data_IF_287830934681
#
_entry.id   IF_287830934681
#
_cell.length_a   1.000
_cell.length_b   1.000
_cell.length_c   1.000
_cell.angle_alpha   90.00
_cell.angle_beta   90.00
_cell.angle_gamma   90.00
#
_symmetry.space_group_name_H-M   'P 1'
#
loop_
_entity.id
_entity.type
_entity.pdbx_description
1 polymer ?
#
# COMPACT_ATOMS: atom_id res chain seq x y z
N UNK A 1 8.25 -14.87 -7.10
CA UNK A 1 7.66 -13.72 -8.07
C UNK A 1 6.95 -12.61 -7.27
N UNK A 2 7.19 -11.94 -6.99
CA UNK A 2 6.33 -10.55 -6.35
C UNK A 2 5.86 -10.07 -7.33
N UNK A 3 4.60 -9.92 -7.15
CA UNK A 3 3.34 -9.00 -8.07
C UNK A 3 3.67 -7.78 -7.49
N UNK A 4 3.52 -6.58 -8.54
CA UNK A 4 3.79 -5.04 -8.42
C UNK A 4 2.78 -4.62 -8.53
N UNK A 5 2.08 -4.25 -7.44
CA UNK A 5 0.22 -3.97 -7.07
C UNK A 5 0.27 -2.33 -7.48
N UNK A 6 -0.57 -1.70 -8.34
CA UNK A 6 -0.65 -0.42 -8.53
C UNK A 6 -2.17 -0.35 -8.42
N UNK A 7 -2.00 0.28 -6.99
CA UNK A 7 -3.44 0.88 -6.37
C UNK A 7 -3.39 2.75 -6.53
N UNK A 8 -4.66 2.79 -7.56
CA UNK A 8 -4.96 4.48 -7.64
C UNK A 8 -6.47 4.30 -7.31
N UNK A 9 -6.96 5.28 -6.64
CA UNK A 9 -8.03 5.92 -6.66
C UNK A 9 -8.83 6.59 -7.90
N UNK A 10 -10.17 5.99 -8.44
CA UNK A 10 -11.23 6.73 -9.24
C UNK A 10 -12.51 6.90 -8.98
N UNK A 11 -12.95 8.33 -9.11
CA UNK A 11 -14.37 8.44 -9.29
C UNK A 11 -15.41 8.30 -9.87
N UNK A 12 -16.40 7.57 -10.08
CA UNK A 12 -17.04 6.74 -10.48
C UNK A 12 -18.81 6.77 -10.10
N UNK A 13 -19.16 7.72 -10.97
CA UNK A 13 -21.03 7.84 -11.04
C UNK A 13 -21.60 6.90 -10.45
N UNK A 14 -22.25 6.72 -9.52
CA UNK A 14 -23.15 6.36 -8.47
C UNK A 14 -23.78 4.49 -10.02
N UNK A 15 -24.80 5.25 -11.11
CA UNK A 15 -25.01 4.77 -11.78
C UNK A 15 -24.07 3.60 -13.08
N UNK A 16 -23.15 3.87 -12.46
CA UNK A 16 -22.13 3.12 -13.69
C UNK A 16 -21.02 2.08 -13.00
N UNK A 17 -20.84 2.32 -11.10
CA UNK A 17 -20.73 1.43 -10.45
C UNK A 17 -21.22 -0.40 -10.82
N UNK A 18 -22.22 -0.40 -11.02
CA UNK A 18 -22.02 -1.99 -11.37
C UNK A 18 -21.39 -2.65 -13.18
N UNK A 19 -21.64 -1.50 -13.32
CA UNK A 19 -20.66 -1.50 -14.94
C UNK A 19 -19.48 -1.62 -15.06
N UNK A 20 -18.57 -0.54 -14.22
CA UNK A 20 -17.03 -0.71 -13.81
C UNK A 20 -16.86 -1.99 -13.25
N UNK A 21 -17.68 -2.52 -12.10
CA UNK A 21 -17.04 -4.01 -10.86
C UNK A 21 -17.35 -4.85 -12.03
N UNK A 22 -18.07 -5.01 -13.01
CA UNK A 22 -18.23 -6.08 -14.01
C UNK A 22 -16.91 -6.16 -14.72
N UNK A 23 -16.28 -5.47 -14.76
CA UNK A 23 -14.61 -5.35 -15.44
C UNK A 23 -13.92 -5.92 -14.32
N UNK A 24 -13.65 -6.13 -12.87
CA UNK A 24 -12.82 -6.08 -11.93
C UNK A 24 -12.00 -7.86 -12.13
N UNK A 25 -11.04 -8.22 -12.41
CA UNK A 25 -10.64 -8.99 -12.66
C UNK A 25 -9.80 -9.63 -14.40
N UNK A 26 -10.68 -8.32 -15.02
CA UNK A 26 -10.07 -8.52 -16.07
C UNK A 26 -8.50 -7.62 -16.55
N UNK A 27 -7.90 -8.55 -17.52
CA UNK A 27 -6.85 -7.66 -17.75
C UNK A 27 -5.87 -7.13 -16.27
N UNK A 28 -6.02 -8.37 -15.22
CA UNK A 28 -5.09 -8.07 -13.93
C UNK A 28 -5.83 -6.41 -13.10
N UNK A 29 -6.78 -6.00 -13.38
CA UNK A 29 -7.16 -4.78 -12.79
C UNK A 29 -8.36 -5.26 -12.08
N UNK A 30 -8.07 -5.03 -10.60
CA UNK A 30 -9.56 -5.23 -9.06
C UNK A 30 -9.48 -4.04 -9.03
N UNK A 31 -10.84 -3.92 -8.54
CA UNK A 31 -11.90 -2.55 -8.50
C UNK A 31 -12.00 -3.27 -6.74
N UNK A 32 -12.27 -2.29 -6.22
CA UNK A 32 -13.17 -1.99 -4.43
C UNK A 32 -13.49 -1.24 -4.24
N UNK A 33 -14.76 -0.95 -3.97
CA UNK A 33 -15.56 -0.06 -3.33
C UNK A 33 -14.62 0.31 -1.85
N UNK A 34 -14.46 1.85 -1.65
CA UNK A 34 -13.76 2.37 -0.25
C UNK A 34 -14.57 1.61 0.78
N UNK A 35 -13.99 1.39 1.94
CA UNK A 35 -14.78 1.12 3.29
C UNK A 35 -15.67 1.73 3.42
N UNK A 36 -15.62 3.55 3.11
CA UNK A 36 -16.73 5.07 3.40
C UNK A 36 -17.85 4.75 2.51
N UNK A 37 -17.64 4.02 1.47
CA UNK A 37 -18.73 4.44 0.90
C UNK A 37 -20.16 3.16 0.49
N UNK A 38 -19.46 1.83 1.20
CA UNK A 38 -20.14 0.94 1.27
C UNK A 38 -20.28 -0.46 2.11
N UNK A 39 -21.28 -0.96 2.18
CA UNK A 39 -20.95 -2.60 2.83
C UNK A 39 -20.11 -3.26 2.01
N UNK A 40 -18.87 -4.31 2.54
CA UNK A 40 -17.85 -4.81 1.58
C UNK A 40 -18.75 -6.10 0.84
N UNK A 41 -18.18 -5.93 -0.18
CA UNK A 41 -18.89 -7.14 -0.54
C UNK A 41 -18.66 -8.47 0.12
N UNK A 42 -19.47 -9.23 -0.10
CA UNK A 42 -18.85 -10.50 0.07
C UNK A 42 -18.01 -11.38 -1.10
N UNK A 43 -17.24 -11.79 -0.49
CA UNK A 43 -16.24 -12.60 -1.53
C UNK A 43 -16.14 -13.62 -0.73
N UNK A 44 -16.35 -14.85 -1.98
CA UNK A 44 -15.71 -16.09 -1.81
C UNK A 44 -14.05 -16.23 -2.04
N UNK A 45 -13.15 -16.46 -1.35
CA UNK A 45 -11.77 -16.53 -1.64
C UNK A 45 -11.21 -17.94 -2.00
N UNK A 46 -10.60 -17.93 -3.16
CA UNK A 46 -10.30 -19.14 -3.88
C UNK A 46 -8.59 -19.66 -3.11
N UNK A 47 -8.76 -20.51 -3.06
CA UNK A 47 -7.67 -21.76 -2.35
C UNK A 47 -6.73 -21.65 -3.36
N UNK A 48 -5.46 -20.96 -3.54
CA UNK A 48 -4.52 -21.45 -4.49
C UNK A 48 -3.79 -22.78 -4.72
N UNK A 49 -3.50 -23.54 -3.52
CA UNK A 49 -3.08 -24.95 -3.77
C UNK A 49 -1.60 -24.90 -4.09
N UNK A 50 -1.37 -25.33 -5.01
CA UNK A 50 -0.07 -25.90 -5.76
C UNK A 50 0.00 -24.65 -7.17
N UNK A 51 -0.81 -23.76 -7.20
CA UNK A 51 -1.19 -23.01 -8.65
C UNK A 51 -0.29 -21.61 -7.81
N UNK A 52 0.60 -20.93 -8.96
CA UNK A 52 1.05 -19.73 -8.27
C UNK A 52 0.97 -18.75 -9.32
N UNK A 53 0.87 -17.57 -9.06
CA UNK A 53 0.78 -16.50 -9.98
C UNK A 53 -0.31 -16.24 -11.58
N UNK A 54 -0.14 -16.32 -12.69
CA UNK A 54 -1.12 -16.32 -13.39
C UNK A 54 -1.88 -17.43 -13.54
N UNK A 55 -1.42 -18.41 -13.27
CA UNK A 55 -2.13 -19.80 -13.11
C UNK A 55 -3.23 -19.92 -11.86
N UNK A 56 -3.36 -19.19 -10.94
CA UNK A 56 -4.08 -19.02 -9.70
C UNK A 56 -4.72 -17.66 -10.26
N UNK A 57 -4.90 -16.19 -11.25
CA UNK A 57 -6.06 -16.07 -11.41
C UNK A 57 -6.21 -16.41 -12.42
N UNK A 58 -5.92 -17.25 -13.46
CA UNK A 58 -7.06 -18.20 -14.12
C UNK A 58 -7.53 -19.08 -13.44
N UNK A 59 -7.55 -20.46 -12.50
CA UNK A 59 -7.96 -20.54 -11.42
C UNK A 59 -9.27 -20.15 -10.98
N UNK A 60 -8.76 -18.26 -10.26
CA UNK A 60 -9.70 -17.92 -9.59
C UNK A 60 -11.44 -17.42 -11.07
N UNK A 61 -10.86 -16.75 -12.13
CA UNK A 61 -11.62 -16.74 -13.32
C UNK A 61 -12.53 -17.95 -13.80
N UNK A 62 -12.30 -19.01 -13.51
CA UNK A 62 -12.82 -20.08 -13.99
C UNK A 62 -13.96 -20.02 -12.94
N UNK A 63 -13.39 -20.14 -11.59
CA UNK A 63 -14.34 -20.98 -10.40
C UNK A 63 -15.35 -19.53 -10.43
N UNK A 64 -14.63 -18.11 -11.09
CA UNK A 64 -16.49 -17.15 -10.62
C UNK A 64 -16.84 -17.16 -11.65
N UNK A 65 -17.16 -18.29 -13.06
CA UNK A 65 -18.19 -18.07 -13.94
C UNK A 65 -18.55 -16.76 -14.60
N UNK A 66 -17.63 -15.53 -14.97
CA UNK A 66 -18.11 -14.28 -14.82
C UNK A 66 -18.60 -13.35 -13.90
N UNK A 67 -18.43 -13.98 -12.14
CA UNK A 67 -18.96 -13.30 -11.63
C UNK A 67 -17.46 -12.28 -11.16
N UNK A 68 -17.68 -10.99 -11.04
CA UNK A 68 -16.12 -9.65 -10.43
C UNK A 68 -15.42 -10.55 -9.77
N UNK A 69 -14.11 -10.25 -10.28
CA UNK A 69 -13.06 -10.95 -9.08
C UNK A 69 -12.58 -9.52 -8.10
N UNK A 70 -12.57 -9.98 -7.35
CA UNK A 70 -11.70 -9.29 -5.94
C UNK A 70 -10.42 -9.81 -5.43
N UNK A 71 -9.65 -9.41 -4.73
CA UNK A 71 -8.31 -9.12 -4.80
C UNK A 71 -8.01 -8.42 -3.45
N UNK A 72 -6.71 -9.31 -2.83
CA UNK A 72 -6.42 -8.82 -1.44
C UNK A 72 -5.18 -9.08 -1.17
N UNK A 73 -4.33 -7.93 -0.59
CA UNK A 73 -3.03 -8.63 -0.40
C UNK A 73 -2.67 -9.54 0.90
N UNK A 74 -1.89 -10.47 0.70
CA UNK A 74 -1.45 -10.87 1.91
C UNK A 74 -2.31 -12.37 1.98
N UNK A 75 -1.66 -13.74 2.34
CA UNK A 75 -2.34 -15.12 2.53
C UNK A 75 -2.11 -15.45 1.86
N UNK A 76 -1.78 -17.03 1.43
CA UNK A 76 -1.87 -17.79 -0.11
C UNK A 76 -3.11 -18.05 -0.41
N UNK A 77 -4.19 -16.73 -0.57
CA UNK A 77 -5.25 -16.71 -1.33
C UNK A 77 -5.55 -15.75 -1.45
N UNK A 78 -5.01 -15.11 -2.24
CA UNK A 78 -5.27 -13.56 -2.80
C UNK A 78 -6.46 -13.22 -4.00
N UNK A 79 -6.96 -13.84 -4.35
CA UNK A 79 -7.75 -13.94 -5.53
C UNK A 79 -9.02 -14.59 -4.96
N UNK A 80 -10.42 -14.00 -4.86
CA UNK A 80 -11.55 -14.61 -4.84
C UNK A 80 -12.48 -13.85 -5.76
N UNK A 81 -13.56 -14.48 -5.67
CA UNK A 81 -14.66 -14.16 -6.76
C UNK A 81 -16.10 -13.47 -5.59
N UNK A 82 -17.04 -12.31 -6.16
CA UNK A 82 -17.70 -11.45 -5.54
C UNK A 82 -19.15 -12.42 -5.80
N UNK A 83 -19.82 -12.57 -4.52
CA UNK A 83 -20.98 -13.41 -3.90
C UNK A 83 -21.74 -12.21 -4.50
N UNK A 84 -23.05 -12.36 -5.34
CA UNK A 84 -23.95 -11.53 -5.26
C UNK A 84 -24.85 -11.69 -3.58
N UNK A 85 -25.25 -10.54 -3.29
CA UNK A 85 -26.25 -10.01 -1.85
C UNK A 85 -27.10 -11.05 -1.73
N UNK A 86 -27.21 -11.74 -2.64
CA UNK A 86 -28.80 -13.04 -2.39
C UNK A 86 -28.37 -14.25 -2.00
N UNK A 87 -26.80 -14.55 -2.29
CA UNK A 87 -26.11 -16.05 -2.48
C UNK A 87 -26.09 -16.23 -0.21
N UNK A 88 -26.63 -17.57 0.26
CA UNK A 88 -26.46 -17.49 1.24
C UNK A 88 -24.92 -17.94 1.39
N UNK A 89 -24.32 -17.59 2.68
CA UNK A 89 -23.48 -17.91 2.87
C UNK A 89 -23.08 -18.94 3.68
N UNK A 90 -22.42 -20.49 2.79
CA UNK A 90 -22.23 -21.36 3.05
C UNK A 90 -21.15 -21.65 4.33
N UNK A 91 -20.08 -20.50 4.53
CA UNK A 91 -19.12 -21.10 5.21
C UNK A 91 -19.38 -20.77 6.75
N UNK A 92 -18.33 -21.32 7.58
CA UNK A 92 -18.50 -21.03 9.03
C UNK A 92 -18.04 -19.42 9.36
N UNK A 93 -18.44 -18.52 10.29
CA UNK A 93 -18.21 -17.47 10.59
C UNK A 93 -18.08 -17.49 11.84
N UNK A 94 -17.14 -16.58 12.56
CA UNK A 94 -16.68 -16.03 13.71
C UNK A 94 -17.70 -15.25 14.29
N UNK A 95 -18.27 -15.29 15.28
CA UNK A 95 -19.70 -15.09 15.83
C UNK A 95 -19.24 -15.03 17.30
N UNK A 96 -19.88 -13.73 17.47
CA UNK A 96 -20.03 -12.94 19.16
C UNK A 96 -21.18 -13.12 19.73
N UNK A 97 -21.71 -13.56 20.93
CA UNK A 97 -22.95 -13.84 21.31
C UNK A 97 -22.98 -13.18 23.17
N UNK A 98 -23.77 -12.30 23.06
CA UNK A 98 -24.10 -11.44 24.35
C UNK A 98 -25.05 -11.45 25.23
N UNK A 99 -25.38 -11.20 25.98
CA UNK A 99 -26.45 -11.35 27.04
C UNK A 99 -27.01 -13.20 27.33
N UNK A 100 -25.98 -14.06 27.50
CA UNK A 100 -25.90 -15.21 27.78
C UNK A 100 -25.92 -15.03 29.02
N UNK A 101 -27.10 -15.79 30.02
CA UNK A 101 -26.81 -16.11 31.12
C UNK A 101 -25.57 -16.56 32.10
N UNK A 102 -24.89 -16.43 32.96
CA UNK A 102 -23.61 -16.60 33.39
C UNK A 102 -23.68 -18.63 33.43
N UNK A 103 -25.16 -18.63 34.39
CA UNK A 103 -25.02 -20.13 34.26
C UNK A 103 -25.00 -21.51 33.10
N UNK A 104 -25.38 -20.95 31.84
CA UNK A 104 -25.47 -21.27 30.54
C UNK A 104 -24.03 -22.42 30.25
N UNK A 105 -23.79 -23.29 30.34
CA UNK A 105 -22.86 -24.16 29.80
C UNK A 105 -22.67 -24.00 28.39
N UNK A 106 -21.20 -24.62 27.69
CA UNK A 106 -21.43 -24.72 26.12
C UNK A 106 -22.63 -25.36 25.78
N UNK A 107 -23.00 -26.45 25.99
CA UNK A 107 -24.15 -27.07 25.50
C UNK A 107 -25.61 -26.49 25.58
N UNK A 108 -25.60 -25.54 26.76
CA UNK A 108 -27.19 -24.71 26.54
C UNK A 108 -27.02 -23.42 25.65
N UNK A 109 -25.69 -23.21 25.05
CA UNK A 109 -25.88 -22.21 24.18
C UNK A 109 -25.77 -22.79 22.73
N UNK A 110 -25.16 -24.26 22.78
CA UNK A 110 -25.05 -24.65 21.45
C UNK A 110 -26.66 -25.04 21.13
N UNK A 111 -27.61 -25.20 22.14
CA UNK A 111 -28.85 -25.94 21.92
C UNK A 111 -29.56 -24.92 21.26
N UNK A 112 -29.31 -23.89 22.09
CA UNK A 112 -30.03 -22.30 21.82
C UNK A 112 -30.02 -21.88 20.15
N UNK A 113 -28.61 -22.35 19.84
CA UNK A 113 -28.01 -21.83 18.31
C UNK A 113 -28.59 -22.34 17.56
N UNK A 114 -28.39 -23.76 17.80
CA UNK A 114 -29.11 -24.64 16.97
C UNK A 114 -30.38 -24.44 16.58
N UNK A 115 -31.11 -24.64 17.70
CA UNK A 115 -32.51 -23.92 17.66
C UNK A 115 -32.67 -22.81 16.44
N UNK A 116 -31.85 -21.95 16.18
CA UNK A 116 -31.61 -20.66 15.56
C UNK A 116 -31.33 -21.32 13.78
N UNK A 117 -31.22 -22.08 14.00
CA UNK A 117 -30.59 -22.28 12.39
C UNK A 117 -29.17 -22.40 12.72
N UNK A 118 -28.39 -22.36 13.51
CA UNK A 118 -26.61 -22.13 13.48
C UNK A 118 -26.57 -23.95 13.11
N UNK A 119 -25.43 -24.19 12.29
CA UNK A 119 -25.01 -25.40 12.32
C UNK A 119 -22.80 -25.62 12.39
N UNK A 120 -22.61 -26.60 12.49
CA UNK A 120 -21.16 -26.56 12.59
C UNK A 120 -20.56 -25.79 13.57
N UNK A 121 -21.08 -26.10 15.25
CA UNK A 121 -20.81 -25.06 15.87
C UNK A 121 -19.60 -25.36 16.72
N UNK A 122 -18.72 -24.52 16.74
CA UNK A 122 -17.07 -24.79 17.25
C UNK A 122 -17.13 -23.63 18.12
N UNK A 123 -16.87 -24.09 19.74
CA UNK A 123 -16.16 -22.78 20.33
C UNK A 123 -15.27 -22.33 20.43
N UNK A 124 -14.77 -21.23 20.46
CA UNK A 124 -13.42 -20.66 20.49
C UNK A 124 -13.16 -20.53 21.58
N UNK A 125 -14.29 -19.74 22.50
CA UNK A 125 -13.83 -19.08 23.55
C UNK A 125 -15.09 -18.99 24.55
N UNK A 126 -15.03 -19.38 25.94
CA UNK A 126 -15.96 -19.17 26.44
C UNK A 126 -16.51 -17.86 26.71
N UNK A 127 -17.96 -17.38 27.40
CA UNK A 127 -18.21 -15.98 27.57
C UNK A 127 -18.06 -16.21 29.09
N UNK A 128 -17.13 -15.12 29.97
CA UNK A 128 -17.46 -14.81 31.21
C UNK A 128 -18.26 -13.60 31.71
N UNK A 129 -19.20 -13.64 32.38
CA UNK A 129 -20.08 -12.13 33.17
C UNK A 129 -19.72 -11.39 31.63
N UNK A 130 -18.85 -9.94 31.35
CA UNK A 130 -19.28 -9.04 30.32
C UNK A 130 -18.19 -9.84 29.44
N UNK A 131 -17.37 -10.86 29.17
CA UNK A 131 -16.75 -11.00 28.02
C UNK A 131 -17.82 -11.88 27.28
N UNK A 132 -18.11 -11.61 25.85
CA UNK A 132 -18.80 -12.56 25.06
C UNK A 132 -18.28 -13.60 25.02
N UNK A 133 -19.12 -14.75 24.56
CA UNK A 133 -19.06 -16.03 24.09
C UNK A 133 -18.35 -15.83 22.62
N UNK A 134 -17.15 -16.70 22.24
CA UNK A 134 -16.73 -16.42 20.92
C UNK A 134 -16.68 -18.12 20.23
N UNK A 135 -17.31 -18.29 19.11
CA UNK A 135 -18.12 -19.16 18.56
C UNK A 135 -17.44 -19.25 17.03
N UNK A 136 -17.38 -20.36 16.12
CA UNK A 136 -17.43 -20.48 14.75
C UNK A 136 -18.70 -21.17 14.58
N UNK A 137 -19.55 -20.57 13.59
CA UNK A 137 -20.90 -21.63 12.98
C UNK A 137 -21.18 -21.17 11.64
N UNK A 138 -22.01 -21.97 11.33
CA UNK A 138 -23.10 -21.52 9.97
C UNK A 138 -24.36 -21.25 10.08
N UNK A 139 -24.68 -20.23 9.32
CA UNK A 139 -26.27 -19.86 9.65
C UNK A 139 -26.72 -19.98 8.62
N UNK A 140 -28.14 -21.33 8.61
CA UNK A 140 -28.75 -21.38 7.98
C UNK A 140 -29.74 -20.55 7.22
N UNK A 141 -29.88 -20.45 5.75
CA UNK A 141 -29.58 -18.82 4.98
C UNK A 141 -29.36 -17.41 5.49
N UNK A 142 -28.36 -17.83 5.36
CA UNK A 142 -27.25 -16.20 5.82
C UNK A 142 -27.10 -15.20 4.79
N UNK A 143 -28.03 -14.12 5.02
CA UNK A 143 -27.92 -13.14 4.41
C UNK A 143 -26.92 -12.44 4.64
N UNK A 144 -25.98 -12.06 5.37
CA UNK A 144 -24.82 -11.51 5.44
C UNK A 144 -24.96 -10.72 6.17
N UNK A 145 -26.21 -11.06 7.16
CA UNK A 145 -26.46 -9.98 8.42
C UNK A 145 -25.23 -9.78 9.94
N UNK A 146 -24.51 -8.21 9.35
CA UNK A 146 -23.71 -8.17 10.62
C UNK A 146 -23.54 -8.67 12.00
N UNK A 147 -25.33 -8.47 11.86
CA UNK A 147 -25.95 -8.68 13.92
C UNK A 147 -27.08 -9.06 13.77
N UNK A 148 -27.72 -10.06 15.14
CA UNK A 148 -28.96 -10.76 14.92
C UNK A 148 -29.00 -10.83 16.58
N UNK A 149 -29.92 -11.07 16.55
CA UNK A 149 -31.06 -11.67 17.80
C UNK A 149 -31.75 -12.67 18.11
N UNK A 150 -31.31 -13.58 18.87
CA UNK A 150 -31.84 -15.06 18.83
C UNK A 150 -32.36 -14.84 20.06
N UNK A 151 -33.68 -15.55 19.87
CA UNK A 151 -34.84 -15.57 21.00
C UNK A 151 -34.93 -16.56 21.39
N UNK A 152 -34.36 -16.99 22.68
CA UNK A 152 -34.85 -18.12 23.40
C UNK A 152 -35.44 -18.75 24.62
N UNK A 153 -36.36 -18.48 24.52
CA UNK A 153 -38.16 -18.44 25.66
C UNK A 153 -38.27 -17.13 25.51
N UNK A 154 -37.72 -16.95 27.13
CA UNK A 154 -37.38 -15.14 27.47
C UNK A 154 -36.67 -14.43 27.58
N UNK A 155 -35.19 -15.06 26.84
CA UNK A 155 -34.17 -14.37 26.90
C UNK A 155 -33.81 -14.47 25.28
N UNK A 156 -33.40 -13.21 25.33
CA UNK A 156 -32.58 -12.90 23.86
C UNK A 156 -31.42 -12.76 24.24
N UNK A 157 -30.68 -13.00 23.03
CA UNK A 157 -29.25 -13.35 22.84
C UNK A 157 -28.61 -12.45 21.90
N UNK A 158 -27.83 -11.71 21.69
CA UNK A 158 -27.28 -10.90 21.04
C UNK A 158 -26.36 -10.99 20.00
N UNK A 159 -26.49 -11.70 19.40
CA UNK A 159 -24.83 -11.77 17.90
C UNK A 159 -24.86 -10.86 17.27
N UNK A 160 -23.25 -10.90 17.14
CA UNK A 160 -22.27 -10.01 16.30
C UNK A 160 -21.17 -10.76 15.76
N UNK A 161 -21.32 -10.90 14.35
CA UNK A 161 -19.88 -11.52 13.42
C UNK A 161 -18.83 -10.44 14.05
N UNK A 162 -17.76 -11.47 14.48
CA UNK A 162 -16.79 -10.95 14.46
C UNK A 162 -15.89 -10.44 13.91
N UNK A 163 -16.58 -9.26 13.45
CA UNK A 163 -15.13 -7.74 12.10
C UNK A 163 -14.23 -8.02 12.70
N UNK A 164 -12.96 -7.92 12.42
CA UNK A 164 -11.33 -7.50 13.02
C UNK A 164 -12.15 -6.36 13.17
N UNK A 165 -11.11 -5.86 14.55
CA UNK A 165 -11.80 -4.79 15.23
C UNK A 165 -11.85 -3.35 14.44
N UNK A 166 -13.01 -3.11 14.17
CA UNK A 166 -13.13 -1.51 13.80
C UNK A 166 -14.71 -1.06 14.81
N UNK A 167 -14.24 0.29 15.46
CA UNK A 167 -16.08 0.50 15.88
C UNK A 167 -16.82 0.63 15.09
N UNK A 168 -18.21 -0.18 15.29
CA UNK A 168 -19.11 -0.78 14.14
C UNK A 168 -20.16 0.52 14.95
N UNK A 169 -20.68 1.81 14.46
CA UNK A 169 -21.65 2.51 14.54
C UNK A 169 -23.43 1.53 14.16
N UNK A 170 -23.96 1.35 15.12
CA UNK A 170 -25.56 1.36 14.50
C UNK A 170 -25.99 0.68 13.78
N UNK A 171 -25.42 -0.85 14.06
CA UNK A 171 -26.61 -2.22 12.92
C UNK A 171 -27.67 -1.96 13.16
N UNK A 172 -28.52 -2.36 11.88
CA UNK A 172 -30.27 -2.43 12.54
C UNK A 172 -29.91 -4.24 12.68
N UNK A 173 -30.71 -4.88 13.98
CA UNK A 173 -30.79 -5.99 14.28
C UNK A 173 -32.29 -6.73 13.96
N UNK A 174 -31.85 -8.15 13.27
CA UNK A 174 -32.82 -8.86 12.73
C UNK A 174 -33.28 -9.96 14.15
N UNK A 175 -34.41 -10.20 14.45
CA UNK A 175 -34.95 -10.77 15.66
C UNK A 175 -35.25 -12.23 14.76
N UNK A 176 -34.68 -12.98 15.56
CA UNK A 176 -34.89 -14.46 14.60
C UNK A 176 -35.58 -15.37 15.72
N UNK A 177 -36.96 -15.85 15.72
CA UNK A 177 -37.70 -16.26 17.22
C UNK A 177 -37.53 -17.86 16.68
N UNK A 178 -37.13 -18.55 18.08
CA UNK A 178 -37.15 -19.89 18.36
C UNK A 178 -37.95 -20.58 18.76
N UNK A 179 -38.62 -21.90 18.36
CA UNK A 179 -39.61 -22.80 18.95
C UNK A 179 -39.23 -23.45 19.92
N UNK A 180 -39.83 -23.42 21.29
CA UNK A 180 -39.89 -23.80 22.35
C UNK A 180 -38.84 -25.21 22.61
N UNK A 181 -38.02 -25.20 23.64
CA UNK A 181 -36.81 -26.40 24.16
C UNK A 181 -37.30 -26.59 25.79
N UNK A 182 -37.57 -28.22 25.52
CA UNK A 182 -38.26 -28.28 27.22
C UNK A 182 -36.57 -27.86 27.63
N UNK A 183 -37.12 -26.97 29.28
CA UNK A 183 -36.16 -27.15 30.45
C UNK A 183 -36.24 -28.41 31.24
N UNK A 184 -34.48 -28.70 31.64
CA UNK A 184 -33.50 -29.69 32.58
C UNK A 184 -33.80 -29.07 33.92
N UNK A 185 -33.69 -29.92 35.01
CA UNK A 185 -33.77 -29.02 36.73
C UNK A 185 -32.38 -28.38 36.83
N UNK A 186 -32.64 -27.39 37.90
CA UNK A 186 -31.58 -26.61 38.24
C UNK A 186 -31.05 -27.09 39.39
N UNK A 187 -29.69 -27.47 39.74
CA UNK A 187 -28.74 -27.55 40.50
C UNK A 187 -28.36 -26.25 41.50
N UNK A 188 -28.41 -26.34 42.77
CA UNK A 188 -27.99 -25.67 43.48
C UNK A 188 -26.34 -25.00 44.00
N UNK A 189 -25.89 -23.94 44.27
CA UNK A 189 -24.90 -23.32 43.92
C UNK A 189 -24.04 -23.56 45.23
N UNK A 190 -22.77 -24.03 45.39
CA UNK A 190 -21.59 -23.77 46.17
C UNK A 190 -20.59 -22.51 45.88
N UNK A 191 -20.56 -22.05 47.34
CA UNK A 191 -19.64 -21.12 47.55
C UNK A 191 -18.22 -21.32 47.32
N UNK A 192 -17.58 -19.71 47.20
CA UNK A 192 -16.16 -19.70 46.90
C UNK A 192 -16.06 -18.34 48.42
N UNK A 193 -14.72 -19.24 48.77
CA UNK A 193 -13.88 -18.24 49.52
C UNK A 193 -12.62 -17.73 48.90
N UNK A 194 -12.26 -16.82 49.30
CA UNK A 194 -11.00 -15.77 48.75
C UNK A 194 -10.34 -15.78 49.80
N UNK A 195 -8.69 -15.22 49.28
CA UNK A 195 -7.83 -14.94 50.15
C UNK A 195 -6.85 -13.55 49.08
N UNK A 196 -7.01 -12.72 49.79
CA UNK A 196 -5.99 -11.40 49.34
C UNK A 196 -4.81 -11.16 49.93
N UNK A 197 -3.61 -10.67 49.18
CA UNK A 197 -2.23 -10.66 49.44
C UNK A 197 -1.70 -8.83 48.67
N UNK A 198 -1.70 -8.44 49.36
CA UNK A 198 -1.09 -7.55 49.25
C UNK A 198 0.28 -7.02 49.82
N UNK A 199 1.11 -6.09 48.76
CA UNK A 199 2.18 -5.87 49.14
C UNK A 199 2.60 -4.35 48.23
N UNK A 200 3.12 -3.42 49.10
CA UNK A 200 3.64 -1.73 48.73
C UNK A 200 5.26 -1.93 48.89
N UNK A 201 5.72 -0.67 48.17
CA UNK A 201 7.06 -0.98 47.06
C UNK A 201 8.24 0.07 48.01
N UNK A 202 9.34 0.24 47.45
CA UNK A 202 10.07 1.25 48.07
C UNK A 202 10.93 2.10 46.77
N UNK A 203 10.69 3.58 46.57
CA UNK A 203 11.38 4.57 46.52
C UNK A 203 12.53 4.61 45.94
N UNK A 204 13.86 5.39 45.36
CA UNK A 204 15.08 6.94 45.61
C UNK A 204 15.13 7.05 44.24
N UNK A 205 15.18 8.14 43.74
CA UNK A 205 15.53 9.48 44.31
C UNK A 205 17.33 9.74 43.75
N UNK A 206 17.69 10.49 43.14
CA UNK A 206 18.62 11.47 43.19
C UNK A 206 18.95 12.37 41.54
N UNK A 207 19.02 13.72 41.37
CA UNK A 207 19.51 14.68 41.65
C UNK A 207 21.04 14.68 41.40
N UNK A 208 21.55 15.89 40.55
CA UNK A 208 21.57 17.05 40.27
C UNK A 208 22.42 17.46 39.22
N UNK A 209 22.39 18.67 38.83
CA UNK A 209 23.64 19.87 38.46
C UNK A 209 24.75 19.92 37.62
N UNK A 210 24.66 21.02 36.27
CA UNK A 210 25.32 21.61 35.76
C UNK A 210 26.59 22.04 36.12
N UNK A 211 27.35 23.32 35.44
CA UNK A 211 27.51 23.28 34.36
C UNK A 211 29.25 24.34 33.92
N UNK A 212 30.19 25.11 33.40
CA UNK A 212 29.44 25.97 31.95
C UNK A 212 31.27 25.80 31.41
N UNK A 213 30.86 26.59 30.38
CA UNK A 213 32.03 27.44 29.44
C UNK A 213 32.15 27.02 28.13
N UNK A 214 32.20 28.14 26.79
CA UNK A 214 32.94 29.75 26.62
C UNK A 214 32.38 29.85 25.22
N UNK A 215 32.14 31.35 25.23
CA UNK A 215 32.05 32.47 24.35
C UNK A 215 32.88 32.17 23.43
N UNK A 216 33.02 32.44 22.45
CA UNK A 216 33.76 33.73 21.14
C UNK A 216 32.57 34.63 20.37
N UNK A 217 32.71 35.49 20.00
CA UNK A 217 31.99 36.36 19.10
C UNK A 217 33.02 36.06 17.87
N UNK A 218 32.24 36.85 16.57
CA UNK A 218 32.58 37.58 15.41
C UNK A 218 31.70 37.56 14.30
N UNK A 219 31.68 38.82 13.70
CA UNK A 219 30.38 39.67 12.89
C UNK A 219 31.49 40.31 12.02
N UNK A 220 31.59 41.14 11.24
CA UNK A 220 30.27 41.25 9.96
C UNK A 220 30.95 41.04 8.48
N UNK A 221 30.11 40.98 7.52
CA UNK A 221 29.73 41.98 5.85
C UNK A 221 28.89 41.40 5.30
N UNK A 222 27.83 42.19 4.89
CA UNK A 222 26.76 43.39 3.98
C UNK A 222 27.65 42.96 2.54
N UNK A 223 26.28 43.41 1.76
CA UNK A 223 26.34 43.64 0.21
C UNK A 223 26.04 42.39 -0.76
N UNK A 224 25.40 42.40 -1.65
CA UNK A 224 24.36 43.90 -1.86
C UNK A 224 22.94 43.22 -2.77
N UNK A 225 22.38 43.68 -3.19
CA UNK A 225 20.84 43.26 -3.58
C UNK A 225 20.74 43.46 -5.30
N UNK A 226 19.97 42.61 -5.67
CA UNK A 226 19.52 42.95 -7.38
C UNK A 226 17.94 42.72 -6.96
N UNK A 227 16.87 44.03 -7.35
CA UNK A 227 15.12 43.61 -7.38
C UNK A 227 15.07 43.60 -8.95
N UNK A 228 14.09 42.24 -8.80
CA UNK A 228 13.87 41.56 -9.99
C UNK A 228 11.93 40.98 -9.74
N UNK A 229 11.09 42.27 -10.20
CA UNK A 229 10.01 41.57 -10.78
C UNK A 229 9.16 40.93 -10.33
N UNK A 230 7.74 41.11 -9.57
CA UNK A 230 6.86 40.51 -9.35
C UNK A 230 5.72 39.94 -10.22
N UNK A 231 6.15 38.80 -10.69
CA UNK A 231 4.97 38.42 -11.38
C UNK A 231 4.16 37.65 -10.42
N UNK A 232 2.57 38.30 -10.73
CA UNK A 232 1.90 37.11 -9.46
C UNK A 232 1.14 35.61 -9.56
N UNK A 233 2.40 35.24 -8.80
CA UNK A 233 2.10 33.88 -8.42
C UNK A 233 1.08 33.51 -7.49
N UNK A 234 -0.33 33.02 -8.08
CA UNK A 234 -0.96 32.34 -6.97
C UNK A 234 -0.34 31.53 -5.91
N UNK A 235 -0.90 32.12 -4.73
CA UNK A 235 0.15 31.72 -3.63
C UNK A 235 -0.30 30.24 -3.15
N UNK A 236 0.62 29.24 -3.82
CA UNK A 236 0.63 28.19 -3.04
C UNK A 236 1.10 28.39 -1.61
N UNK A 237 0.16 27.95 -0.86
CA UNK A 237 0.65 27.82 0.47
C UNK A 237 2.02 27.59 0.51
N UNK A 238 3.44 28.13 0.80
CA UNK A 238 4.85 27.39 0.90
C UNK A 238 4.37 27.18 2.31
N UNK A 239 4.35 25.62 2.54
CA UNK A 239 4.71 25.11 3.81
C UNK A 239 5.64 25.34 4.07
N UNK A 240 5.66 25.42 5.53
CA UNK A 240 7.64 25.98 6.17
C UNK A 240 8.79 24.20 5.52
N UNK A 241 9.13 24.23 4.91
CA UNK A 241 10.11 23.58 4.45
C UNK A 241 11.09 23.08 5.59
N UNK A 242 10.55 21.92 6.31
CA UNK A 242 11.45 21.79 7.36
C UNK A 242 12.65 20.60 7.41
N UNK A 243 12.97 20.58 6.13
CA UNK A 243 13.99 19.86 5.75
C UNK A 243 14.71 20.60 4.87
N UNK A 244 16.74 19.94 4.80
CA UNK A 244 17.52 20.02 3.54
C UNK A 244 17.69 19.65 2.97
N UNK A 245 17.89 19.75 1.94
CA UNK A 245 17.96 18.47 0.86
C UNK A 245 20.14 18.78 0.16
N UNK A 246 20.61 16.91 0.69
CA UNK A 246 21.55 17.00 0.60
C UNK A 246 22.09 16.14 -1.14
N UNK A 247 22.46 16.52 -1.81
CA UNK A 247 22.81 15.47 -3.05
C UNK A 247 24.04 14.67 -2.77
N UNK A 248 23.80 13.80 -2.81
CA UNK A 248 24.77 12.60 -3.00
C UNK A 248 25.56 12.20 -3.77
N UNK A 249 26.00 12.87 -4.57
CA UNK A 249 26.58 13.04 -5.97
C UNK A 249 25.79 12.01 -7.45
N UNK A 250 26.49 12.28 -8.24
CA UNK A 250 25.90 11.13 -9.37
C UNK A 250 26.87 9.83 -9.74
N UNK A 251 26.34 9.03 -11.05
CA UNK A 251 26.99 8.11 -11.72
C UNK A 251 26.89 6.90 -10.49
N UNK A 252 25.72 6.48 -10.53
CA UNK A 252 25.10 5.14 -9.63
C UNK A 252 25.59 5.46 -8.14
N UNK A 253 26.08 6.12 -7.67
CA UNK A 253 26.85 6.21 -6.38
C UNK A 253 25.68 6.88 -4.94
N UNK A 254 24.79 7.42 -5.95
CA UNK A 254 23.90 8.13 -4.83
C UNK A 254 23.09 7.52 -3.82
N UNK A 255 22.80 6.55 -3.69
CA UNK A 255 22.70 5.51 -2.47
C UNK A 255 23.53 5.79 -1.71
N UNK A 256 24.45 4.78 -2.10
CA UNK A 256 25.45 4.72 -0.87
C UNK A 256 26.03 5.55 -0.04
N UNK A 257 26.46 6.52 -1.33
CA UNK A 257 26.69 7.98 -0.93
C UNK A 257 25.55 8.76 0.34
N UNK A 258 24.40 8.41 0.23
CA UNK A 258 23.62 9.34 0.91
C UNK A 258 23.16 8.35 1.88
N UNK A 259 23.46 7.48 2.31
CA UNK A 259 23.43 6.60 3.34
C UNK A 259 24.48 6.46 3.86
N UNK A 260 25.58 6.52 3.61
CA UNK A 260 26.90 6.74 4.31
C UNK A 260 27.21 8.03 4.81
N UNK A 261 26.98 9.05 4.48
CA UNK A 261 26.48 10.49 4.80
C UNK A 261 25.53 10.06 6.30
N UNK A 262 24.33 9.80 5.97
CA UNK A 262 23.33 9.79 7.03
C UNK A 262 23.36 9.09 8.42
N UNK A 263 24.94 7.72 7.88
CA UNK A 263 24.78 7.10 8.55
C UNK A 263 26.39 8.34 9.80
N UNK A 264 27.24 8.39 9.25
CA UNK A 264 27.98 9.54 9.48
C UNK A 264 27.25 10.76 10.33
N UNK A 265 26.14 11.37 9.93
CA UNK A 265 25.18 12.37 10.46
C UNK A 265 24.67 11.96 12.25
N UNK A 266 24.15 10.08 11.84
CA UNK A 266 23.24 10.07 12.96
C UNK A 266 23.86 9.44 13.78
N UNK A 267 24.95 8.63 13.55
CA UNK A 267 25.76 7.48 14.38
C UNK A 267 27.10 7.92 14.66
N UNK A 268 27.76 8.83 14.05
CA UNK A 268 29.01 9.35 14.20
C UNK A 268 29.08 11.01 14.75
N UNK A 269 27.97 11.37 15.03
CA UNK A 269 27.27 12.59 15.15
C UNK A 269 28.04 13.74 14.16
N UNK A 270 28.31 13.60 13.20
CA UNK A 270 29.12 14.62 12.38
C UNK A 270 28.89 15.76 12.00
N UNK A 271 29.30 16.95 11.22
CA UNK A 271 28.86 17.76 10.99
C UNK A 271 28.49 17.71 9.39
N UNK A 272 27.77 18.39 8.66
CA UNK A 272 27.59 18.05 7.11
C UNK A 272 28.57 18.82 6.13
N UNK A 273 29.08 19.27 7.09
CA UNK A 273 30.41 19.99 6.21
C UNK A 273 31.61 18.79 6.42
N UNK A 274 31.67 17.99 7.14
CA UNK A 274 32.83 17.03 7.67
C UNK A 274 32.47 15.77 6.94
N UNK A 275 30.88 15.82 7.19
CA UNK A 275 30.39 13.94 5.94
C UNK A 275 30.46 14.30 4.38
N UNK A 276 30.34 15.75 4.05
CA UNK A 276 30.46 16.23 2.57
C UNK A 276 31.70 15.68 2.11
N UNK A 277 32.95 15.97 2.64
CA UNK A 277 34.01 15.60 2.31
C UNK A 277 34.39 14.22 2.50
N UNK A 278 33.81 13.50 2.88
CA UNK A 278 34.07 11.97 3.24
C UNK A 278 32.79 11.42 2.80
N UNK A 279 31.98 12.03 1.94
CA UNK A 279 30.79 10.89 1.86
C UNK A 279 30.91 10.42 0.47
N UNK A 280 31.83 10.51 -0.27
CA UNK A 280 32.48 9.57 -2.02
C UNK A 280 33.53 8.37 -1.21
N UNK A 281 33.83 8.66 -0.28
CA UNK A 281 34.72 7.31 0.42
C UNK A 281 33.89 6.66 1.53
N UNK A 282 33.01 7.28 2.17
CA UNK A 282 31.87 6.40 2.81
C UNK A 282 30.69 5.53 1.80
N UNK A 283 30.35 6.01 1.12
CA UNK A 283 29.93 5.20 -0.27
C UNK A 283 30.28 4.35 -0.77
N UNK A 284 31.86 4.81 -1.05
CA UNK A 284 32.45 2.85 -2.05
C UNK A 284 32.84 2.20 -0.65
N UNK A 285 33.07 2.51 0.86
CA UNK A 285 33.45 1.15 1.34
C UNK A 285 31.93 0.71 2.00
N UNK A 286 30.61 1.43 1.89
CA UNK A 286 29.40 1.17 2.44
C UNK A 286 29.14 -0.01 1.17
N UNK A 287 29.50 0.25 0.02
CA UNK A 287 28.91 -0.47 -1.02
C UNK A 287 29.74 -2.16 -1.16
N UNK A 288 31.33 -1.71 -0.92
CA UNK A 288 31.88 -3.06 0.10
C UNK A 288 31.09 -3.93 0.81
N UNK A 289 31.04 -3.27 1.59
CA UNK A 289 30.51 -4.26 3.44
C UNK A 289 28.72 -4.72 3.09
N UNK A 290 28.15 -3.99 2.23
CA UNK A 290 26.93 -4.62 1.98
C UNK A 290 27.05 -5.46 0.57
N UNK A 291 27.86 -5.38 -0.36
CA UNK A 291 28.70 -6.75 -1.19
C UNK A 291 28.73 -7.62 -0.58
N UNK A 292 29.71 -7.37 0.89
CA UNK A 292 30.51 -8.92 1.62
C UNK A 292 29.30 -9.29 1.98
N UNK A 293 28.90 -8.73 2.66
CA UNK A 293 27.57 -9.20 3.37
C UNK A 293 26.05 -9.76 3.14
N UNK A 294 26.18 -9.81 1.71
CA UNK A 294 25.18 -10.47 0.64
C UNK A 294 26.09 -12.00 0.33
N UNK A 295 26.96 -11.55 -0.13
CA UNK A 295 27.87 -12.75 -0.11
C UNK A 295 28.21 -13.83 1.23
N UNK A 296 28.16 -13.42 2.34
CA UNK A 296 28.28 -14.15 3.65
C UNK A 296 26.65 -14.34 4.23
N UNK A 297 25.54 -13.98 3.67
CA UNK A 297 23.84 -14.57 3.91
C UNK A 297 23.63 -14.86 2.58
N UNK A 298 24.27 -15.08 1.40
CA UNK A 298 23.62 -15.71 0.38
C UNK A 298 22.27 -16.11 0.36
N UNK A 299 22.19 -17.29 1.00
CA UNK A 299 21.22 -17.95 1.06
C UNK A 299 19.36 -17.61 1.28
N UNK A 300 19.79 -16.17 2.43
CA UNK A 300 18.91 -15.41 2.82
C UNK A 300 18.72 -14.66 1.47
N UNK A 301 19.43 -13.97 0.83
CA UNK A 301 18.96 -12.75 -0.10
C UNK A 301 18.67 -13.61 -1.14
N UNK A 302 18.92 -14.68 -1.34
CA UNK A 302 18.95 -15.48 -3.01
C UNK A 302 17.46 -15.64 -2.93
N UNK A 303 16.81 -15.98 -2.15
CA UNK A 303 15.40 -16.12 -2.08
C UNK A 303 14.20 -14.50 -2.94
N UNK A 304 15.09 -13.67 -2.56
CA UNK A 304 14.84 -12.29 -3.08
C UNK A 304 15.24 -11.57 -4.43
N UNK A 305 15.99 -12.71 -4.82
CA UNK A 305 16.81 -12.06 -6.51
C UNK A 305 15.86 -12.67 -7.73
N UNK A 306 15.37 -11.70 -8.51
CA UNK A 306 14.59 -12.20 -9.81
C UNK A 306 15.68 -11.66 -10.77
N UNK A 307 16.05 -12.23 -11.69
CA UNK A 307 17.25 -12.05 -12.81
C UNK A 307 15.98 -10.48 -13.48
N UNK A 308 17.00 -10.07 -14.01
CA UNK A 308 16.52 -9.02 -14.81
C UNK A 308 15.79 -9.62 -16.27
N UNK A 309 14.78 -8.84 -16.51
CA UNK A 309 13.94 -8.63 -17.60
C UNK A 309 14.33 -8.44 -18.63
N UNK A 310 14.03 -9.17 -19.85
CA UNK A 310 14.43 -9.25 -20.98
C UNK A 310 14.14 -8.05 -21.82
N UNK A 311 15.69 -7.10 -22.41
CA UNK A 311 15.06 -6.16 -22.67
C UNK A 311 14.18 -6.26 -24.08
N UNK A 312 13.03 -5.45 -24.72
CA UNK A 312 12.47 -5.36 -25.68
C UNK A 312 12.97 -4.92 -26.72
N UNK A 313 13.68 -3.18 -26.51
CA UNK A 313 14.20 -2.64 -27.36
C UNK A 313 15.72 -2.28 -26.89
N UNK A 314 16.53 -1.95 -27.67
CA UNK A 314 18.00 -1.56 -27.85
C UNK A 314 18.21 -0.22 -26.42
N UNK A 315 17.19 0.59 -26.28
CA UNK A 315 17.25 1.45 -25.55
C UNK A 315 17.40 0.81 -24.39
N UNK A 316 16.04 0.00 -24.14
CA UNK A 316 16.09 -0.51 -22.74
C UNK A 316 17.29 -1.78 -22.63
N UNK A 317 17.99 -2.02 -23.44
CA UNK A 317 19.20 -3.00 -23.26
C UNK A 317 20.70 -2.00 -22.44
N UNK A 318 20.24 -0.48 -23.63
CA UNK A 318 21.02 0.30 -23.28
C UNK A 318 20.96 1.16 -21.84
N UNK A 319 19.67 1.28 -21.51
CA UNK A 319 19.89 1.72 -20.19
C UNK A 319 19.88 0.50 -18.87
N UNK A 320 20.02 0.00 -19.25
CA UNK A 320 19.72 -1.37 -18.20
C UNK A 320 21.46 -1.77 -17.89
N UNK A 321 22.58 -1.65 -19.35
CA UNK A 321 23.49 -1.91 -19.49
C UNK A 321 24.13 -0.53 -18.03
N UNK A 322 23.71 0.56 -18.75
CA UNK A 322 23.76 1.68 -17.70
C UNK A 322 23.73 1.79 -16.55
N UNK A 323 22.89 1.41 -15.97
CA UNK A 323 22.04 0.95 -14.19
C UNK A 323 22.72 -0.15 -13.63
N UNK A 324 23.37 -1.06 -14.06
CA UNK A 324 24.48 -2.33 -14.04
C UNK A 324 25.64 -1.90 -14.20
N UNK A 325 25.85 -1.24 -14.62
CA UNK A 325 27.46 -0.15 -14.91
C UNK A 325 28.29 -1.38 -15.74
N UNK A 326 27.65 -2.46 -16.54
CA UNK A 326 28.44 -3.38 -17.68
C UNK A 326 27.15 -4.58 -17.84
N UNK A 327 27.32 -5.11 -18.35
CA UNK A 327 26.54 -6.56 -18.63
C UNK A 327 25.72 -7.32 -17.63
N UNK A 328 24.26 -6.95 -17.56
CA UNK A 328 22.86 -7.25 -15.94
C UNK A 328 23.14 -8.55 -15.89
N UNK A 329 23.24 -9.16 -14.60
CA UNK A 329 23.51 -10.20 -14.03
C UNK A 329 22.28 -11.08 -14.63
N UNK A 330 22.66 -12.26 -15.44
CA UNK A 330 21.40 -13.59 -15.61
C UNK A 330 21.07 -14.35 -14.58
N UNK A 331 22.35 -14.41 -13.62
CA UNK A 331 22.40 -15.80 -12.90
C UNK A 331 22.56 -14.86 -11.56
N UNK A 332 22.24 -15.76 -10.47
CA UNK A 332 22.58 -15.31 -8.75
C UNK A 332 24.03 -15.30 -9.16
N UNK A 333 25.17 -15.82 -9.21
CA UNK A 333 26.69 -15.85 -9.20
C UNK A 333 27.43 -14.84 -9.58
N UNK A 334 27.02 -14.57 -11.24
CA UNK A 334 26.58 -12.91 -11.63
C UNK A 334 26.43 -11.93 -11.12
N UNK A 335 25.47 -12.49 -10.38
CA UNK A 335 24.93 -10.80 -9.20
C UNK A 335 26.11 -10.82 -8.46
N UNK A 336 26.33 -11.57 -7.82
CA UNK A 336 27.08 -11.77 -6.53
C UNK A 336 28.47 -10.97 -6.77
N UNK A 337 28.89 -11.28 -8.30
CA UNK A 337 30.16 -11.17 -8.64
C UNK A 337 30.07 -9.41 -9.31
N UNK A 338 29.05 -9.05 -9.32
CA UNK A 338 28.78 -7.58 -10.18
C UNK A 338 28.23 -6.32 -8.58
N UNK A 339 27.99 -6.86 -7.63
CA UNK A 339 27.44 -6.15 -6.94
C UNK A 339 28.51 -4.92 -6.35
N UNK A 340 29.90 -5.73 -6.39
CA UNK A 340 30.55 -4.60 -5.79
C UNK A 340 31.13 -3.35 -6.81
N UNK A 341 30.70 -3.76 -8.22
CA UNK A 341 31.01 -2.93 -9.89
C UNK A 341 30.67 -1.10 -9.08
N UNK A 342 31.85 -0.51 -9.21
CA UNK A 342 31.57 0.82 -9.16
C UNK A 342 30.55 1.30 -10.44
N UNK A 343 29.67 2.43 -9.67
CA UNK A 343 28.72 3.25 -10.70
C UNK A 343 27.41 1.65 -10.64
N UNK A 344 27.55 0.82 -10.49
CA UNK A 344 26.45 0.14 -10.45
C UNK A 344 25.40 1.06 -9.45
N UNK A 345 24.18 0.96 -9.95
CA UNK A 345 23.13 1.59 -9.05
C UNK A 345 22.78 0.69 -7.97
N UNK A 346 22.28 0.94 -6.32
CA UNK A 346 21.50 0.78 -5.81
C UNK A 346 20.14 -0.40 -6.46
N UNK A 347 19.89 -1.66 -5.93
CA UNK A 347 19.00 -2.11 -5.89
C UNK A 347 18.34 -2.84 -4.83
N UNK A 348 17.40 -3.39 -4.73
CA UNK A 348 16.21 -3.33 -3.53
C UNK A 348 17.03 -4.61 -2.65
N UNK A 349 18.15 -5.80 -2.91
CA UNK A 349 18.77 -5.99 -2.27
C UNK A 349 19.91 -5.73 -1.58
N UNK A 350 20.43 -4.53 -2.02
CA UNK A 350 21.33 -3.23 -1.09
C UNK A 350 20.65 -2.52 -0.77
N UNK A 351 19.42 -2.15 -0.60
CA UNK A 351 18.39 -1.83 0.16
C UNK A 351 18.26 -2.36 1.58
N UNK A 352 18.07 -4.04 1.91
CA UNK A 352 17.61 -5.07 2.28
C UNK A 352 18.47 -4.86 3.23
N UNK A 353 19.83 -5.12 2.90
CA UNK A 353 21.21 -5.37 2.79
C UNK A 353 21.89 -4.17 4.06
N UNK A 354 21.54 -3.28 3.52
CA UNK A 354 22.47 -1.44 4.02
C UNK A 354 21.12 -1.71 5.45
N UNK A 355 19.85 -1.99 5.72
CA UNK A 355 18.70 -2.19 6.58
C UNK A 355 19.11 -2.93 7.78
N UNK A 356 19.35 -4.35 7.17
CA UNK A 356 19.87 -4.98 7.70
C UNK A 356 21.22 -4.77 8.41
N UNK A 357 22.21 -5.06 7.64
CA UNK A 357 23.56 -4.34 8.43
C UNK A 357 24.09 -3.56 9.05
N UNK A 358 23.22 -2.04 8.69
CA UNK A 358 23.66 -0.80 9.36
C UNK A 358 22.67 -0.94 10.89
N UNK A 359 21.28 -1.84 11.09
CA UNK A 359 20.62 -2.17 12.00
C UNK A 359 19.57 -0.53 12.10
N UNK A 360 19.12 -0.45 10.58
CA UNK A 360 18.49 0.90 10.73
C UNK A 360 17.32 0.39 9.91
N UNK A 361 16.87 1.74 9.54
CA UNK A 361 14.98 1.40 8.96
C UNK A 361 15.58 2.60 7.18
N UNK A 362 15.40 2.34 6.29
CA UNK A 362 15.39 3.20 5.00
C UNK A 362 14.05 3.54 4.52
N UNK A 363 13.99 5.33 4.24
CA UNK A 363 12.64 6.09 3.82
C UNK A 363 12.94 5.85 1.99
N UNK A 364 12.01 5.71 1.66
CA UNK A 364 11.96 6.48 0.29
C UNK A 364 11.18 7.24 -0.22
N UNK A 365 11.44 8.57 0.08
CA UNK A 365 10.22 9.13 -0.33
C UNK A 365 10.12 9.24 -2.41
N UNK A 366 9.24 8.86 -2.61
CA UNK A 366 8.36 8.67 -3.75
C UNK A 366 7.91 10.08 -3.70
N UNK A 367 8.72 10.84 -4.98
CA UNK A 367 7.62 12.36 -5.14
C UNK A 367 7.93 13.31 -4.22
N UNK A 368 6.54 13.90 -3.85
CA UNK A 368 6.95 15.45 -3.03
C UNK A 368 7.36 15.19 -1.64
N UNK A 369 8.26 15.68 -1.02
CA UNK A 369 8.27 15.36 0.79
C UNK A 369 6.94 16.03 1.26
N UNK A 370 6.36 16.93 0.92
CA UNK A 370 5.23 17.57 1.04
C UNK A 370 4.37 16.37 1.91
N UNK A 371 3.83 15.37 0.86
CA UNK A 371 2.85 14.62 1.25
C UNK A 371 3.20 12.95 0.69
N UNK A 372 4.46 12.36 1.82
CA UNK A 372 4.97 11.45 1.28
C UNK A 372 4.21 9.74 1.57
N UNK A 373 4.15 8.43 0.66
CA UNK A 373 3.34 7.58 0.54
C UNK A 373 3.41 6.65 1.45
N UNK A 374 5.13 6.59 1.91
CA UNK A 374 6.00 5.26 2.37
C UNK A 374 6.75 5.68 3.12
N UNK A 375 7.59 5.18 4.44
CA UNK A 375 8.54 5.75 5.64
C UNK A 375 9.89 4.82 5.85
N UNK A 376 11.21 4.59 5.97
CA UNK A 376 12.16 5.90 6.82
C UNK A 376 13.84 5.83 7.19
N UNK A 377 14.35 6.65 6.88
CA UNK A 377 15.52 7.42 6.33
C UNK A 377 15.82 8.33 5.31
N UNK A 378 15.33 9.58 5.96
CA UNK A 378 14.48 10.15 4.27
C UNK A 378 15.46 10.10 3.06
N UNK A 379 15.48 9.55 2.09
CA UNK A 379 15.71 9.49 1.19
C UNK A 379 14.91 9.87 -0.24
N UNK A 380 15.01 11.58 -0.32
CA UNK A 380 14.42 11.81 -1.99
C UNK A 380 14.58 10.99 -2.80
N UNK A 381 14.00 10.14 -3.49
CA UNK A 381 14.27 9.96 -5.08
C UNK A 381 13.57 10.68 -5.88
N UNK A 382 14.49 11.30 -6.32
CA UNK A 382 13.86 12.42 -7.42
C UNK A 382 15.07 12.62 -9.24
N UNK A 383 14.40 12.58 -10.08
CA UNK A 383 15.01 12.63 -11.20
C UNK A 383 16.27 11.60 -11.35
N UNK A 384 15.93 10.50 -11.32
CA UNK A 384 16.62 9.32 -10.66
C UNK A 384 18.08 9.17 -10.03
N UNK A 385 17.87 10.20 -9.25
CA UNK A 385 18.83 10.58 -8.18
C UNK A 385 18.35 10.23 -6.54
N UNK A 386 19.16 9.77 -5.35
CA UNK A 386 18.96 9.76 -4.37
C UNK A 386 19.80 11.02 -3.48
N UNK A 387 18.49 11.82 -3.09
CA UNK A 387 19.21 12.65 -2.16
C UNK A 387 18.81 12.58 -0.72
N UNK A 388 19.67 12.82 -0.08
CA UNK A 388 19.34 12.88 1.78
C UNK A 388 18.85 13.87 2.26
N UNK A 389 17.54 13.31 2.53
CA UNK A 389 16.90 14.73 3.38
C UNK A 389 17.59 15.06 5.05
N UNK A 390 17.97 16.16 5.09
CA UNK A 390 18.08 16.27 7.13
C UNK A 390 17.14 17.42 7.28
N UNK A 391 16.42 17.01 8.29
CA UNK A 391 15.74 17.98 9.36
C UNK A 391 16.63 18.87 9.85
N UNK A 392 15.99 20.05 9.87
CA UNK A 392 16.44 21.29 10.15
C UNK A 392 16.47 21.88 11.51
N UNK A 393 17.45 22.55 11.84
CA UNK A 393 17.55 22.44 13.81
C UNK A 393 16.27 22.65 13.91
N UNK A 394 15.86 22.06 15.38
CA UNK A 394 14.70 22.11 15.79
C UNK A 394 13.74 21.57 14.90
N UNK A 395 13.36 20.68 14.43
CA UNK A 395 12.82 19.86 13.57
C UNK A 395 13.02 18.47 14.19
N UNK A 396 11.99 17.32 13.94
CA UNK A 396 12.02 16.21 13.63
C UNK A 396 11.75 15.79 12.81
N UNK A 397 11.88 14.42 12.10
CA UNK A 397 11.20 13.80 11.31
C UNK A 397 9.79 13.21 11.73
N UNK A 398 8.42 13.74 11.00
CA UNK A 398 7.23 13.49 11.72
C UNK A 398 6.95 12.04 12.57
N UNK A 399 5.97 12.32 13.44
CA UNK A 399 6.52 11.20 14.19
C UNK A 399 5.28 9.83 13.35
N UNK A 400 4.51 10.19 12.62
CA UNK A 400 3.26 9.66 11.86
C UNK A 400 4.32 8.57 11.00
N UNK A 401 5.80 9.40 10.12
CA UNK A 401 6.10 8.42 8.94
C UNK A 401 7.04 7.46 9.80
N UNK A 402 7.72 7.52 11.11
CA UNK A 402 8.31 6.43 12.15
C UNK A 402 7.08 5.67 12.54
N UNK A 403 6.20 5.29 12.62
CA UNK A 403 5.44 4.75 13.04
C UNK A 403 4.39 3.74 11.72
N UNK A 404 4.35 3.86 10.64
CA UNK A 404 4.19 3.46 9.49
C UNK A 404 5.13 1.85 9.37
N UNK A 405 4.38 1.17 9.41
CA UNK A 405 4.99 -0.06 9.17
C UNK A 405 5.75 -0.21 7.88
N UNK A 406 6.65 -0.82 7.76
CA UNK A 406 7.84 -0.83 6.43
C UNK A 406 6.58 -1.25 5.93
N UNK A 407 6.18 -0.67 4.81
CA UNK A 407 5.52 -1.22 3.52
C UNK A 407 5.90 -2.08 2.57
N UNK A 408 5.67 -3.34 2.16
CA UNK A 408 6.22 -4.29 1.22
C UNK A 408 6.59 -4.04 0.09
N UNK A 409 6.90 -2.74 0.20
CA UNK A 409 7.23 -1.76 -1.17
C UNK A 409 8.79 -2.02 -1.92
N UNK A 410 8.57 -2.41 -3.07
CA UNK A 410 10.43 -2.22 -3.62
C UNK A 410 11.01 -0.77 -3.85
N UNK A 411 11.89 -0.94 -3.36
CA UNK A 411 12.82 -0.06 -3.39
C UNK A 411 12.87 0.33 -4.82
N UNK A 412 12.35 1.80 -5.05
CA UNK A 412 12.52 1.86 -7.03
C UNK A 412 14.53 1.88 -7.37
N UNK A 413 14.90 0.88 -8.03
CA UNK A 413 15.54 0.81 -8.79
C UNK A 413 15.81 2.20 -10.09
N UNK A 414 16.85 2.68 -9.20
CA UNK A 414 17.24 3.95 -10.08
C UNK A 414 16.89 3.28 -11.99
N UNK A 415 16.29 4.27 -12.45
CA UNK A 415 15.87 3.81 -14.07
C UNK A 415 15.30 3.31 -14.77
N UNK A 416 14.37 3.23 -14.02
CA UNK A 416 12.87 3.01 -14.58
C UNK A 416 11.67 2.82 -14.14
N UNK A 417 10.98 4.37 -14.56
CA UNK A 417 9.92 4.89 -14.66
C UNK A 417 9.80 5.55 -15.98
N UNK A 418 9.72 4.94 -17.21
CA UNK A 418 9.47 5.70 -18.30
C UNK A 418 8.27 5.84 -18.69
N UNK A 419 8.21 7.23 -18.62
CA UNK A 419 6.86 8.21 -18.84
C UNK A 419 6.01 7.60 -19.75
N UNK A 420 4.89 6.93 -19.71
CA UNK A 420 4.11 6.86 -21.48
C UNK A 420 3.79 8.10 -21.60
N UNK A 421 4.46 8.42 -22.59
CA UNK A 421 4.30 9.22 -23.78
C UNK A 421 3.16 10.83 -23.02
N UNK A 422 4.59 11.70 -22.83
CA UNK A 422 4.29 13.06 -22.49
C UNK A 422 3.97 13.78 -24.33
N UNK A 423 2.83 14.45 -23.80
CA UNK A 423 1.94 14.88 -25.27
C UNK A 423 3.07 15.49 -26.02
N UNK A 424 3.81 15.60 -27.24
CA UNK A 424 4.78 16.66 -28.11
C UNK A 424 4.09 17.74 -27.55
N UNK A 425 4.74 18.97 -27.17
CA UNK A 425 4.63 20.29 -27.11
C UNK A 425 5.23 20.37 -28.45
N UNK A 426 4.35 20.89 -28.92
CA UNK A 426 4.35 21.47 -30.91
C UNK A 426 4.79 22.71 -30.89
N UNK A 427 6.57 22.71 -31.47
CA UNK A 427 6.96 24.13 -31.78
C UNK A 427 6.20 24.97 -32.96
N UNK A 428 5.70 25.88 -32.55
CA UNK A 428 5.24 26.77 -33.96
C UNK A 428 6.67 27.20 -34.36
N UNK A 429 7.43 26.79 -35.61
CA UNK A 429 8.11 27.53 -36.25
C UNK A 429 7.21 28.89 -37.59
N UNK A 430 7.44 29.57 -37.52
CA UNK A 430 6.66 30.77 -38.28
C UNK A 430 8.01 30.21 -39.30
N UNK A 431 7.45 30.43 -40.93
CA UNK A 431 7.81 30.70 -42.14
C UNK A 431 6.52 31.24 -43.28
N UNK A 432 7.57 32.05 -43.84
CA UNK A 432 6.47 33.34 -44.59
C UNK A 432 5.94 33.23 -45.77
N UNK A 433 4.23 33.66 -45.74
CA UNK A 433 3.49 34.20 -47.06
C UNK A 433 4.39 34.55 -48.20
N UNK A 434 4.10 33.36 -49.31
CA UNK A 434 3.70 33.96 -50.53
C UNK A 434 2.87 33.20 -51.88
N UNK A 435 2.82 34.78 -52.67
CA UNK A 435 1.19 34.61 -53.25
C UNK A 435 1.24 33.86 -54.42
N UNK A 436 0.26 33.67 -55.38
CA UNK A 436 -0.24 33.13 -56.50
C UNK A 436 -1.46 32.12 -56.50
N UNK A 437 -2.65 32.37 -56.36
CA UNK A 437 -3.33 33.27 -58.38
C UNK A 437 -3.38 31.62 -58.49
N UNK A 438 -4.90 31.81 -58.63
CA UNK A 438 -5.67 30.79 -59.96
C UNK A 438 -7.02 30.15 -59.78
N UNK A 439 -7.99 30.04 -60.42
CA UNK A 439 -9.04 29.30 -60.74
C UNK A 439 -9.98 28.60 -60.42
N UNK A 440 -11.09 28.23 -59.69
CA UNK A 440 -11.98 27.73 -60.67
C UNK A 440 -12.02 26.23 -61.33
N UNK A 441 -13.24 25.32 -60.53
CA UNK A 441 -14.64 25.65 -61.03
C UNK A 441 -15.11 24.51 -59.56
N UNK A 442 -16.32 24.55 -59.29
CA UNK A 442 -17.30 23.62 -58.31
C UNK A 442 -18.19 23.30 -57.17
N UNK A 443 -19.32 24.18 -56.79
CA UNK A 443 -19.88 24.29 -55.73
C UNK A 443 -20.65 23.01 -55.84
N UNK A 444 -20.95 22.74 -54.63
CA UNK A 444 -22.25 23.12 -53.40
C UNK A 444 -21.63 23.18 -51.98
N UNK A 445 -22.47 24.51 -51.32
CA UNK A 445 -22.35 24.78 -50.06
C UNK A 445 -23.79 24.27 -49.62
N UNK A 446 -23.55 23.58 -48.07
CA UNK A 446 -24.89 24.06 -47.13
C UNK A 446 -24.17 24.54 -46.36
N UNK A 447 -24.79 25.59 -45.93
CA UNK A 447 -24.27 26.14 -44.26
C UNK A 447 -25.18 25.93 -43.32
N UNK A 448 -24.90 25.38 -42.48
CA UNK A 448 -25.30 25.68 -40.71
C UNK A 448 -24.25 26.16 -40.15
N UNK A 449 -24.95 27.46 -39.37
CA UNK A 449 -23.90 28.06 -37.96
C UNK A 449 -23.63 27.33 -36.78
N UNK A 450 -22.88 28.07 -35.87
CA UNK A 450 -22.76 27.93 -34.27
C UNK A 450 -21.54 26.89 -33.76
N UNK A 451 -20.38 27.38 -33.42
CA UNK A 451 -20.33 28.63 -32.23
C UNK A 451 -19.58 27.74 -31.35
N UNK A 452 -18.29 28.49 -31.15
CA UNK A 452 -17.54 28.25 -29.78
C UNK A 452 -17.06 27.46 -28.66
N UNK A 453 -15.71 26.91 -29.25
CA UNK A 453 -14.50 26.22 -27.49
C UNK A 453 -15.53 25.33 -26.67
N UNK A 454 -14.18 24.46 -25.59
CA UNK A 454 -13.82 23.47 -26.00
C UNK A 454 -14.43 22.60 -24.86
N UNK A 455 -14.19 21.53 -25.58
CA UNK A 455 -13.29 20.35 -24.74
C UNK A 455 -13.89 19.05 -23.31
N UNK A 456 -14.69 18.75 -23.13
CA UNK A 456 -15.27 17.97 -22.90
C UNK A 456 -15.62 16.53 -23.56
N UNK A 457 -14.75 15.43 -23.21
CA UNK A 457 -14.48 14.06 -23.97
C UNK A 457 -15.69 13.21 -23.53
N UNK A 458 -16.82 13.33 -23.76
CA UNK A 458 -18.14 12.29 -23.76
C UNK A 458 -17.68 11.37 -24.82
N UNK A 459 -17.90 9.86 -23.68
CA UNK A 459 -17.70 8.58 -24.70
C UNK A 459 -19.07 8.63 -24.42
N UNK A 460 -19.95 8.35 -25.62
CA UNK A 460 -21.16 7.83 -26.19
C UNK A 460 -21.24 6.64 -26.66
N UNK A 461 -21.95 5.53 -26.15
CA UNK A 461 -21.72 4.14 -26.88
C UNK A 461 -23.26 3.71 -26.93
N UNK A 462 -23.82 3.88 -27.82
CA UNK A 462 -24.83 2.69 -28.48
C UNK A 462 -24.18 1.93 -29.05
N UNK A 463 -25.12 1.01 -28.90
CA UNK A 463 -24.26 -0.67 -29.57
C UNK A 463 -24.97 -0.81 -31.21
N UNK A 464 -24.90 -2.50 -31.09
CA UNK A 464 -25.07 -3.67 -32.08
C UNK A 464 -25.03 -3.15 -33.37
N UNK A 465 -23.93 -3.97 -34.22
CA UNK A 465 -24.46 -4.85 -35.13
C UNK A 465 -23.15 -5.56 -35.30
N UNK A 466 -23.36 -7.40 -35.34
CA UNK A 466 -22.39 -8.71 -35.09
C UNK A 466 -21.41 -8.37 -36.85
N UNK A 467 -20.26 -8.68 -37.04
CA UNK A 467 -19.47 -8.85 -37.97
C UNK A 467 -18.24 -8.94 -38.00
N UNK A 468 -18.03 -10.60 -37.77
CA UNK A 468 -16.41 -11.15 -37.85
C UNK A 468 -15.36 -10.57 -38.47
N UNK A 469 -14.61 -10.10 -38.21
CA UNK A 469 -12.81 -10.07 -38.75
C UNK A 469 -11.55 -8.94 -38.18
N UNK A 470 -10.18 -9.28 -37.71
CA UNK A 470 -9.36 -9.51 -36.54
C UNK A 470 -8.97 -8.08 -36.46
N UNK A 471 -8.63 -7.72 -34.88
CA UNK A 471 -7.95 -6.50 -34.57
C UNK A 471 -7.47 -6.17 -35.10
N UNK A 472 -6.95 -4.77 -34.28
CA UNK A 472 -5.75 -4.68 -34.11
C UNK A 472 -6.56 -3.49 -32.89
N UNK A 473 -6.12 -4.14 -31.82
CA UNK A 473 -6.26 -3.46 -30.29
C UNK A 473 -4.86 -2.24 -30.17
N UNK A 474 -5.21 -1.18 -30.02
CA UNK A 474 -4.13 -0.37 -29.48
C UNK A 474 -4.46 -0.30 -28.07
N UNK A 475 -3.18 -0.59 -27.35
CA UNK A 475 -3.30 -1.03 -25.70
C UNK A 475 -2.45 0.53 -26.10
N UNK A 476 -3.51 0.98 -25.08
CA UNK A 476 -2.63 2.08 -23.92
C UNK A 476 -2.16 1.74 -22.92
N UNK A 477 -1.06 1.80 -22.09
CA UNK A 477 -0.72 0.68 -20.86
C UNK A 477 -0.56 1.97 -20.14
#
# INVERSE_FOLDING_TARGET
MRECLLECYVKVALDNVKSVFSRSGKEGIFLSELAKDGPRPQVEWVEAGEVVGPAYLKLATIKAEGAPLAFRRGGGTAFGFRLPASTPLTRPYAWRARNIPNFWTEADVRSALEGAGFSDFELLSPGHGKVPWFFRAKLQNDGGQPSLAVQTGRLTIDIERAAPRRKLENAQSKVITNRPVPKPPKALPVSTEAEDVEMEPPTSQGAAATPPSTEVRGRPDEQTGKKGRVRSRSLKRKGVVWWEEHEGGGDGNCFYNCAGAAFGLQRDKMSWEDVSKSTRSRGCTLRSELAAYIREKSEYFKSFWLPPDVPQTDTEEAALRSMEAGDPAETWGAYLANLDRPKRWCDELAFRAATKRLNCRILVILGDPGNPTQVMIPLLYKDHRYKLLEPKAGHTVPREWLEQEPGNVTAPRGGGWLPSRASSSASSSKVPRSAGSGCLLGATALTLVLGSLPGLLLVNLSGSLLKLLPQPVVLIR
#
